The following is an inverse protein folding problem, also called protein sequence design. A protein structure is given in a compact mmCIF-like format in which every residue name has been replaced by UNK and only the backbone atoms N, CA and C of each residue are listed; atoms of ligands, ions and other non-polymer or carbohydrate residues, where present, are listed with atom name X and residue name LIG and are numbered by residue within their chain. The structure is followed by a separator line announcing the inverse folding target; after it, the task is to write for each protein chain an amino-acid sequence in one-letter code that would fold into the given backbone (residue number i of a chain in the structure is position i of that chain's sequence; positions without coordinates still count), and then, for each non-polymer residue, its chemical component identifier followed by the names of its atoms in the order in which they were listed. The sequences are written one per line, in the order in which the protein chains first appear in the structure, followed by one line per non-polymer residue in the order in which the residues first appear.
data_IF_860542473280
#
_entry.id   IF_860542473280
#
_cell.length_a   1.000
_cell.length_b   1.000
_cell.length_c   1.000
_cell.angle_alpha   90.00
_cell.angle_beta   90.00
_cell.angle_gamma   90.00
#
_symmetry.space_group_name_H-M   'P 1'
#
loop_
_entity.id
_entity.type
_entity.pdbx_description
1 polymer ?
#
# COMPACT_ATOMS: atom_id res chain seq x y z
N UNK A 1 1.63 7.20 22.18
CA UNK A 1 0.18 6.10 21.41
C UNK A 1 0.54 5.04 21.02
N UNK A 2 -0.29 4.17 21.49
CA UNK A 2 -0.18 2.20 21.30
C UNK A 2 -0.26 1.62 19.50
N UNK A 3 0.49 0.54 19.17
CA UNK A 3 0.08 -0.40 18.40
C UNK A 3 -0.95 -0.77 18.58
N UNK A 4 -1.57 -0.76 19.41
CA UNK A 4 -2.82 -1.15 19.28
C UNK A 4 -3.88 -0.73 18.39
N UNK A 5 -3.94 0.87 18.30
CA UNK A 5 -4.96 2.00 17.88
C UNK A 5 -4.51 1.72 16.46
N UNK A 6 -3.22 1.66 15.99
CA UNK A 6 -3.40 1.36 14.33
C UNK A 6 -4.01 -0.30 13.77
N UNK A 7 -3.57 -0.85 14.66
CA UNK A 7 -3.80 -2.46 14.46
C UNK A 7 -5.72 -2.44 13.86
N UNK A 8 -5.87 -1.76 15.19
CA UNK A 8 -7.37 -1.88 15.08
C UNK A 8 -8.13 -1.17 13.90
N UNK A 9 -7.80 0.50 13.47
CA UNK A 9 -7.98 0.86 12.63
C UNK A 9 -7.68 -0.14 11.14
N UNK A 10 -6.49 -1.14 11.05
CA UNK A 10 -6.04 -1.67 9.90
C UNK A 10 -7.14 -2.64 10.09
N UNK A 11 -7.98 -3.24 10.98
CA UNK A 11 -9.02 -4.44 10.87
C UNK A 11 -9.70 -4.15 10.15
N UNK A 12 -10.20 -2.83 10.61
CA UNK A 12 -11.75 -1.92 10.05
C UNK A 12 -11.32 -1.54 8.52
N UNK A 13 -10.18 -1.15 7.91
CA UNK A 13 -10.24 -0.73 6.44
C UNK A 13 -9.89 -2.51 5.89
N UNK A 14 -9.96 -3.09 6.56
CA UNK A 14 -9.47 -4.96 5.67
C UNK A 14 -11.24 -5.61 5.59
N UNK A 15 -12.29 -4.96 7.16
CA UNK A 15 -13.06 -5.12 6.55
C UNK A 15 -14.06 -4.46 5.93
N UNK A 16 -13.92 -3.47 6.12
CA UNK A 16 -14.87 -2.23 5.31
C UNK A 16 -14.72 -1.73 3.63
N UNK A 17 -13.47 -1.44 3.90
CA UNK A 17 -12.61 -1.11 2.61
C UNK A 17 -11.86 0.56 3.28
N UNK A 18 -11.56 0.88 2.29
CA UNK A 18 -11.06 2.99 2.41
C UNK A 18 -12.10 3.43 3.12
N UNK A 19 -11.96 4.76 3.51
CA UNK A 19 -13.29 5.55 4.14
C UNK A 19 -13.88 6.05 2.58
N UNK A 20 -14.99 6.33 2.18
CA UNK A 20 -15.64 7.03 0.95
C UNK A 20 -16.41 8.42 1.46
N UNK A 21 -15.83 9.65 1.86
CA UNK A 21 -14.69 9.84 1.30
C UNK A 21 -12.94 9.74 1.67
N UNK A 22 -11.96 9.34 0.77
CA UNK A 22 -10.59 8.91 1.48
C UNK A 22 -10.30 10.52 1.62
N UNK A 23 -9.92 10.42 3.04
CA UNK A 23 -9.49 11.96 3.44
C UNK A 23 -8.34 12.11 2.70
N UNK A 24 -8.57 13.62 2.37
CA UNK A 24 -7.05 14.25 1.34
C UNK A 24 -6.11 14.85 2.38
N UNK A 25 -6.12 14.56 3.99
CA UNK A 25 -4.86 14.84 5.29
C UNK A 25 -5.34 14.63 6.27
N UNK A 26 -4.78 15.26 6.97
CA UNK A 26 -5.14 14.84 8.89
C UNK A 26 -6.33 15.86 9.06
N UNK A 27 -7.11 15.61 9.53
CA UNK A 27 -8.12 16.16 10.39
C UNK A 27 -8.08 16.89 11.67
N UNK A 28 -8.31 17.82 12.58
CA UNK A 28 -7.83 17.92 13.78
C UNK A 28 -8.45 16.75 14.74
N UNK A 29 -7.06 16.37 15.37
CA UNK A 29 -7.31 15.24 16.12
C UNK A 29 -7.16 13.49 15.70
N UNK A 30 -7.35 13.68 14.21
CA UNK A 30 -6.94 12.42 13.40
C UNK A 30 -5.16 11.82 13.37
N UNK A 31 -4.45 11.26 14.13
CA UNK A 31 -3.00 10.80 14.17
C UNK A 31 -3.22 10.16 12.95
N UNK A 32 -4.03 8.73 11.88
CA UNK A 32 -3.68 8.49 11.01
C UNK A 32 -4.71 8.55 10.14
N UNK A 33 -4.35 8.26 8.83
CA UNK A 33 -5.08 8.68 7.58
C UNK A 33 -4.88 7.20 6.31
N UNK A 34 -5.49 6.69 6.59
CA UNK A 34 -5.72 5.35 5.65
C UNK A 34 -4.87 6.04 4.40
N UNK A 35 -4.37 5.35 3.68
CA UNK A 35 -3.65 5.80 1.90
C UNK A 35 -4.17 4.70 0.89
N UNK A 36 -4.17 3.33 1.30
CA UNK A 36 -4.42 2.42 0.07
C UNK A 36 -4.34 1.21 1.07
N UNK A 37 -5.11 0.26 0.65
CA UNK A 37 -5.47 -1.07 0.69
C UNK A 37 -5.48 -2.09 -0.62
N UNK A 38 -4.86 -2.94 -0.93
CA UNK A 38 -4.79 -4.09 -1.77
C UNK A 38 -4.70 -5.32 -0.86
N UNK A 39 -5.90 -6.60 -1.57
CA UNK A 39 -5.85 -7.67 -1.18
C UNK A 39 -5.66 -8.78 -2.35
N UNK A 40 -5.03 -9.69 -2.09
CA UNK A 40 -4.85 -11.15 -3.16
C UNK A 40 -5.14 -12.27 -2.47
N UNK A 41 -6.57 -12.46 -2.76
CA UNK A 41 -7.17 -13.28 -2.20
C UNK A 41 -7.12 -13.69 -0.35
N UNK A 42 -6.37 -14.28 -0.38
CA UNK A 42 -5.91 -14.58 1.86
C UNK A 42 -4.61 -13.71 1.95
N UNK A 43 -3.85 -12.82 1.01
CA UNK A 43 -3.22 -12.04 2.14
C UNK A 43 -3.40 -10.42 1.71
N UNK A 44 -3.05 -9.38 2.39
CA UNK A 44 -3.41 -8.11 2.25
C UNK A 44 -2.15 -7.21 2.74
N UNK A 45 -2.36 -5.97 2.18
CA UNK A 45 -2.20 -4.86 2.97
C UNK A 45 -2.38 -3.39 2.90
N UNK A 46 -2.34 -2.99 4.08
CA UNK A 46 -3.10 -1.54 4.35
C UNK A 46 -1.86 -0.62 4.99
N UNK A 47 -1.60 0.55 4.21
CA UNK A 47 -0.85 1.22 4.33
C UNK A 47 -1.72 2.64 4.99
N UNK A 48 -0.91 3.49 5.86
CA UNK A 48 -1.12 4.61 6.79
C UNK A 48 -0.54 5.82 6.76
N UNK A 49 -0.66 7.26 6.32
CA UNK A 49 0.02 7.87 7.12
C UNK A 49 0.09 8.26 8.79
N UNK A 50 0.83 8.29 9.20
CA UNK A 50 0.66 8.60 10.91
C UNK A 50 1.29 10.10 11.01
N UNK A 51 0.57 11.04 11.97
CA UNK A 51 1.14 11.67 12.45
C UNK A 51 1.24 11.91 14.41
N UNK A 52 2.23 11.69 14.44
CA UNK A 52 2.70 11.70 15.56
C UNK A 52 2.10 12.69 16.76
N UNK A 53 0.71 12.44 17.81
CA UNK A 53 0.14 13.46 18.01
C UNK A 53 1.00 14.42 19.46
N UNK A 54 -0.11 15.64 19.55
CA UNK A 54 0.61 16.68 20.17
C UNK A 54 2.14 16.98 20.58
N UNK A 55 2.18 16.13 21.88
CA UNK A 55 3.16 16.49 22.30
C UNK A 55 4.64 16.23 21.54
N UNK A 56 4.21 15.85 20.37
CA UNK A 56 5.46 15.37 19.10
C UNK A 56 5.61 16.15 18.07
N UNK A 57 4.73 17.11 17.71
CA UNK A 57 4.76 18.20 16.84
C UNK A 57 5.81 18.52 15.90
N UNK A 58 7.31 18.18 16.32
CA UNK A 58 8.64 18.09 15.52
C UNK A 58 8.96 16.90 15.36
N UNK A 59 8.08 16.07 15.13
CA UNK A 59 8.34 14.88 14.34
C UNK A 59 7.57 14.52 13.21
N UNK A 60 7.85 14.48 11.74
CA UNK A 60 7.36 14.76 10.99
C UNK A 60 6.51 13.80 10.88
N UNK A 61 5.44 13.53 10.10
CA UNK A 61 4.32 12.53 9.75
C UNK A 61 5.36 11.19 9.28
N UNK A 62 4.76 10.27 9.18
CA UNK A 62 5.52 8.83 8.44
C UNK A 62 4.68 7.65 7.75
N UNK A 63 5.01 7.41 6.74
CA UNK A 63 3.97 6.46 5.94
C UNK A 63 4.21 5.27 6.85
N UNK A 64 3.50 4.02 7.50
CA UNK A 64 3.47 3.00 7.43
C UNK A 64 2.78 1.98 6.47
N UNK A 65 3.06 0.62 6.36
CA UNK A 65 2.65 -0.27 5.66
C UNK A 65 2.44 -1.33 6.23
N UNK A 66 1.12 -2.40 6.74
CA UNK A 66 0.92 -3.76 7.51
C UNK A 66 0.43 -4.75 6.72
N UNK A 67 1.05 -5.62 6.59
CA UNK A 67 1.17 -7.01 5.43
C UNK A 67 -0.06 -7.62 7.00
N UNK A 68 -0.79 -8.63 6.33
CA UNK A 68 -1.98 -9.23 6.61
C UNK A 68 -2.04 -10.85 5.93
N UNK A 69 -2.50 -11.79 6.52
CA UNK A 69 -3.06 -13.50 5.81
C UNK A 69 -4.29 -13.57 6.66
N UNK A 70 -5.11 -13.88 5.80
CA UNK A 70 -6.47 -14.39 6.39
C UNK A 70 -6.30 -15.59 6.65
N UNK A 71 -6.48 -16.50 7.58
CA UNK A 71 -6.67 -18.06 8.37
C UNK A 71 -7.78 -17.63 9.14
N UNK A 72 -8.63 -18.77 8.56
CA UNK A 72 -9.86 -19.48 9.57
C UNK A 72 -10.89 -18.55 9.64
N UNK A 73 -10.96 -18.14 8.64
CA UNK A 73 -11.78 -16.05 8.37
C UNK A 73 -11.24 -15.29 8.95
N UNK A 74 -10.01 -14.89 9.83
CA UNK A 74 -9.80 -13.72 10.44
C UNK A 74 -8.57 -13.19 9.93
N UNK A 75 -8.26 -11.94 10.10
CA UNK A 75 -7.13 -11.10 9.28
C UNK A 75 -5.98 -11.39 10.61
N UNK A 76 -4.75 -12.21 10.09
CA UNK A 76 -3.55 -12.43 11.01
C UNK A 76 -2.60 -11.40 10.42
N UNK A 77 -1.83 -10.47 11.67
CA UNK A 77 -0.69 -9.60 11.40
C UNK A 77 0.65 -10.70 11.08
N UNK A 78 1.02 -10.28 9.62
CA UNK A 78 2.31 -10.54 9.72
C UNK A 78 3.69 -9.61 9.67
N UNK A 79 3.12 -8.48 10.29
CA UNK A 79 4.17 -7.37 10.72
C UNK A 79 4.22 -6.64 9.30
N UNK A 80 4.89 -5.34 9.45
CA UNK A 80 5.04 -4.14 8.88
C UNK A 80 5.88 -3.34 8.59
N UNK A 81 6.38 -2.54 8.05
CA UNK A 81 7.27 -1.47 7.39
C UNK A 81 6.61 0.23 7.92
N UNK A 82 7.43 1.16 8.55
CA UNK A 82 7.49 2.32 8.04
C UNK A 82 8.85 3.19 7.55
N UNK A 83 8.02 4.23 6.94
CA UNK A 83 9.36 5.19 6.29
C UNK A 83 9.16 6.62 6.20
N UNK A 84 9.66 7.27 5.67
CA UNK A 84 9.21 8.69 5.83
C UNK A 84 8.08 9.15 5.08
N UNK A 85 7.17 10.06 4.93
CA UNK A 85 6.05 10.69 4.61
C UNK A 85 5.95 10.50 2.99
N UNK A 86 5.59 10.32 2.52
CA UNK A 86 5.35 11.27 0.79
C UNK A 86 4.77 12.59 0.79
N UNK A 87 4.87 12.82 0.02
CA UNK A 87 3.71 13.91 -0.17
C UNK A 87 2.23 13.26 -0.86
N UNK A 88 1.37 14.54 -0.52
CA UNK A 88 0.15 13.71 -1.32
C UNK A 88 -0.46 14.34 -2.46
N UNK A 89 0.63 15.16 -2.61
CA UNK A 89 -0.08 16.06 -3.82
C UNK A 89 0.07 15.22 -5.57
N UNK A 90 -0.96 15.06 -5.66
CA UNK A 90 -1.20 14.06 -7.04
C UNK A 90 -0.25 15.00 -8.32
N UNK A 91 0.35 14.92 -8.69
CA UNK A 91 1.22 15.05 -9.97
C UNK A 91 1.12 14.72 -11.23
N UNK A 92 0.71 14.97 -12.47
CA UNK A 92 0.71 14.60 -13.68
C UNK A 92 2.15 13.77 -14.30
N UNK A 93 1.41 12.98 -14.88
CA UNK A 93 2.44 12.12 -15.93
C UNK A 93 4.26 12.53 -15.98
N UNK A 94 3.84 14.11 -16.88
CA UNK A 94 5.15 14.53 -17.11
C UNK A 94 6.01 15.60 -15.65
N UNK A 95 5.08 15.59 -14.26
CA UNK A 95 5.93 15.80 -13.38
C UNK A 95 6.59 14.99 -12.61
N UNK A 96 5.51 13.81 -12.58
CA UNK A 96 6.37 12.21 -11.95
C UNK A 96 7.30 11.45 -12.95
N UNK A 97 7.37 12.68 -14.19
CA UNK A 97 8.44 11.05 -14.93
C UNK A 97 7.93 10.13 -15.76
N UNK A 98 6.67 9.95 -15.64
CA UNK A 98 6.36 8.79 -16.21
C UNK A 98 4.72 8.41 -15.01
N UNK A 99 3.69 7.64 -16.08
CA UNK A 99 2.56 7.25 -15.04
C UNK A 99 2.59 6.70 -13.81
N UNK A 100 3.66 5.86 -13.34
CA UNK A 100 4.13 4.86 -12.29
C UNK A 100 5.37 5.14 -12.37
N UNK A 101 5.08 5.05 -10.58
CA UNK A 101 6.58 5.18 -10.00
C UNK A 101 6.68 4.32 -8.53
N UNK A 102 7.56 3.49 -8.11
CA UNK A 102 8.10 2.93 -7.41
C UNK A 102 8.69 3.78 -6.52
N UNK A 103 8.19 3.43 -4.98
CA UNK A 103 8.72 4.96 -3.94
C UNK A 103 8.85 3.60 -2.56
N UNK A 104 8.43 2.63 -2.69
CA UNK A 104 8.70 1.55 -1.37
C UNK A 104 8.63 0.13 -1.18
N UNK A 105 9.58 -1.00 -1.30
CA UNK A 105 8.90 -2.49 -1.27
C UNK A 105 8.85 -2.90 -0.01
N UNK A 106 8.30 -3.80 0.78
CA UNK A 106 8.30 -4.36 1.66
C UNK A 106 8.34 -6.27 1.58
N UNK A 107 8.82 -7.12 2.67
CA UNK A 107 8.78 -8.67 2.44
C UNK A 107 8.10 -8.82 3.62
N UNK A 108 7.13 -9.44 4.01
CA UNK A 108 6.83 -10.10 5.53
C UNK A 108 6.71 -11.94 5.21
N UNK A 109 7.64 -12.48 6.28
CA UNK A 109 7.16 -13.73 6.77
C UNK A 109 6.10 -14.35 6.62
N UNK A 110 5.37 -15.30 5.94
CA UNK A 110 3.78 -15.77 5.67
C UNK A 110 3.98 -16.67 7.10
N UNK A 111 4.94 -17.86 7.00
CA UNK A 111 5.10 -18.52 7.92
C UNK A 111 5.96 -18.28 9.19
N UNK A 112 6.24 -17.34 10.21
CA UNK A 112 7.42 -17.48 10.83
C UNK A 112 7.24 -18.58 11.76
N UNK A 113 6.25 -18.75 11.89
CA UNK A 113 5.64 -20.13 13.71
C UNK A 113 6.28 -21.50 13.16
N UNK A 114 7.12 -21.71 12.05
CA UNK A 114 7.15 -23.26 11.62
C UNK A 114 8.44 -24.00 12.47
N UNK A 115 7.90 -25.17 13.19
CA UNK A 115 8.77 -26.23 13.60
C UNK A 115 10.03 -26.89 12.82
N UNK A 116 9.54 -26.89 11.05
CA UNK A 116 10.44 -28.00 10.28
C UNK A 116 11.30 -26.51 9.25
N UNK A 117 12.25 -27.11 8.41
CA UNK A 117 13.28 -26.15 7.75
C UNK A 117 12.78 -26.13 6.28
N UNK A 118 11.45 -26.56 6.02
CA UNK A 118 10.54 -25.97 4.85
C UNK A 118 10.56 -24.49 3.92
N UNK A 119 10.67 -23.91 2.98
CA UNK A 119 11.53 -22.80 2.48
C UNK A 119 10.06 -22.01 2.92
N UNK A 120 10.97 -20.91 3.30
CA UNK A 120 10.24 -19.58 3.63
C UNK A 120 9.33 -18.88 2.75
N UNK A 121 7.78 -18.70 2.98
CA UNK A 121 6.71 -18.14 1.92
C UNK A 121 7.02 -16.58 2.58
N UNK A 122 6.73 -15.85 1.64
CA UNK A 122 6.89 -14.30 1.50
C UNK A 122 5.61 -14.01 1.59
N UNK A 123 5.16 -12.82 1.76
CA UNK A 123 4.22 -11.63 1.00
C UNK A 123 5.17 -10.81 0.97
N UNK A 124 4.99 -10.17 -0.68
CA UNK A 124 5.60 -9.41 -1.06
C UNK A 124 4.80 -7.89 -1.64
N UNK A 125 5.02 -6.87 -0.98
CA UNK A 125 4.49 -5.76 -1.28
C UNK A 125 5.10 -4.57 -1.87
N UNK A 126 4.67 -3.73 -2.73
CA UNK A 126 5.28 -2.41 -2.81
C UNK A 126 3.96 -1.05 -2.83
N UNK A 127 4.74 0.27 -3.03
CA UNK A 127 4.09 1.53 -3.01
C UNK A 127 4.54 2.13 -3.92
N UNK A 128 3.40 2.57 -4.50
CA UNK A 128 3.01 3.36 -6.25
C UNK A 128 2.46 5.02 -5.76
N UNK A 129 3.37 5.50 -6.25
CA UNK A 129 2.75 7.35 -6.98
C UNK A 129 2.18 6.52 -8.14
N UNK A 130 0.54 6.91 -8.41
CA UNK A 130 0.32 7.13 -10.06
C UNK A 130 -0.49 8.24 -10.20
N UNK A 131 -0.05 9.03 -11.64
CA UNK A 131 -0.39 10.24 -12.11
C UNK A 131 -1.91 10.49 -12.03
N UNK A 132 -1.87 11.64 -12.12
CA UNK A 132 -3.47 12.80 -12.22
C UNK A 132 -4.04 11.61 -13.26
N UNK A 133 -3.19 11.22 -14.08
CA UNK A 133 -4.04 10.63 -15.58
C UNK A 133 -4.44 9.05 -15.21
N UNK A 134 -4.13 8.50 -14.22
CA UNK A 134 -3.74 6.91 -13.84
C UNK A 134 -5.26 6.80 -13.07
N UNK A 135 -6.60 6.42 -13.35
CA UNK A 135 -7.55 6.27 -12.42
C UNK A 135 -7.31 5.10 -11.67
N UNK A 136 -6.89 4.11 -12.55
CA UNK A 136 -7.17 2.91 -12.33
C UNK A 136 -6.02 1.85 -12.56
N UNK A 137 -5.40 0.75 -11.55
CA UNK A 137 -4.27 -0.05 -11.77
C UNK A 137 -5.24 -1.33 -12.09
N UNK A 138 -4.32 -2.29 -13.08
CA UNK A 138 -5.20 -3.57 -13.50
C UNK A 138 -3.79 -4.63 -12.87
N UNK A 139 -4.20 -5.26 -11.41
CA UNK A 139 -3.06 -6.40 -11.55
C UNK A 139 -3.44 -7.80 -11.27
N UNK A 140 -3.03 -8.60 -12.35
CA UNK A 140 -3.85 -9.59 -13.05
C UNK A 140 -4.96 -9.50 -13.20
N UNK A 141 -5.98 -10.10 -12.41
CA UNK A 141 -7.36 -9.98 -12.78
C UNK A 141 -7.87 -8.66 -11.49
N UNK A 142 -7.10 -8.62 -10.66
CA UNK A 142 -7.49 -7.43 -9.65
C UNK A 142 -7.45 -5.93 -9.95
N UNK A 143 -8.68 -5.13 -10.04
CA UNK A 143 -8.69 -3.81 -10.53
C UNK A 143 -8.79 -3.26 -8.92
N UNK A 144 -7.77 -2.20 -9.13
CA UNK A 144 -7.38 -1.47 -8.05
C UNK A 144 -8.06 0.02 -8.18
N UNK A 145 -9.28 1.03 -7.64
CA UNK A 145 -9.02 2.71 -7.69
C UNK A 145 -7.80 3.41 -7.29
N UNK A 146 -7.40 4.33 -7.75
CA UNK A 146 -6.16 5.11 -7.69
C UNK A 146 -7.10 6.37 -6.64
N UNK A 147 -6.93 6.25 -5.19
CA UNK A 147 -7.25 7.43 -4.63
C UNK A 147 -6.61 9.15 -4.94
N UNK A 148 -7.85 9.94 -4.60
CA UNK A 148 -7.10 10.89 -4.96
C UNK A 148 -6.02 11.67 -5.08
N UNK A 149 -5.32 10.81 -3.85
CA UNK A 149 -3.98 11.47 -3.70
C UNK A 149 -2.64 10.85 -4.65
N UNK A 150 -3.49 9.50 -5.48
CA UNK A 150 -2.19 8.94 -6.45
C UNK A 150 -1.35 7.74 -5.52
N UNK A 151 -1.91 7.33 -4.26
CA UNK A 151 -0.96 6.74 -3.61
C UNK A 151 -1.89 5.02 -3.95
N UNK A 152 -1.05 4.17 -4.42
CA UNK A 152 -1.36 2.84 -4.21
C UNK A 152 -0.18 1.92 -3.92
N UNK A 153 -1.19 0.83 -3.26
CA UNK A 153 -0.24 -0.50 -2.58
C UNK A 153 -0.44 -1.84 -3.39
N UNK A 154 0.39 -2.40 -3.62
CA UNK A 154 0.07 -4.00 -4.51
C UNK A 154 0.91 -4.92 -3.60
N UNK A 155 -0.06 -6.27 -3.65
CA UNK A 155 0.61 -7.38 -2.44
C UNK A 155 0.42 -8.50 -3.41
N UNK A 156 1.62 -9.33 -2.87
CA UNK A 156 1.46 -10.37 -3.53
C UNK A 156 2.28 -11.60 -3.13
N UNK A 157 1.61 -13.06 -3.09
CA UNK A 157 2.43 -14.21 -2.20
C UNK A 157 2.80 -14.61 -3.34
N UNK A 158 3.12 -14.19 -4.39
CA UNK A 158 4.12 -15.52 -5.97
C UNK A 158 5.24 -15.08 -6.13
N UNK A 159 5.90 -16.04 -6.13
CA UNK A 159 7.55 -15.97 -6.22
C UNK A 159 8.01 -15.10 -7.27
N UNK A 160 6.75 -14.56 -8.28
CA UNK A 160 7.04 -13.62 -9.64
C UNK A 160 6.54 -12.47 -9.14
N UNK A 161 6.99 -11.58 -8.85
CA UNK A 161 6.09 -10.42 -9.29
C UNK A 161 5.03 -9.96 -10.18
N UNK A 162 3.92 -9.32 -9.94
CA UNK A 162 2.94 -9.17 -10.96
C UNK A 162 3.34 -7.95 -11.72
N UNK A 163 2.60 -7.63 -12.85
CA UNK A 163 2.92 -6.59 -13.88
C UNK A 163 1.47 -5.63 -13.60
N UNK A 164 2.04 -4.50 -13.24
CA UNK A 164 1.26 -3.68 -12.93
C UNK A 164 0.64 -3.06 -14.44
N UNK A 165 -1.08 -2.50 -14.61
CA UNK A 165 -1.12 -1.71 -16.00
C UNK A 165 -1.69 -0.24 -15.31
N UNK A 166 -1.34 0.63 -15.76
CA UNK A 166 -2.01 1.83 -15.31
C UNK A 166 -2.84 1.91 -16.54
N UNK A 167 -4.52 2.71 -15.93
CA UNK A 167 -5.52 2.61 -16.86
C UNK A 167 -6.15 4.62 -16.25
N UNK A 168 -6.35 4.69 -17.79
CA UNK A 168 -7.10 6.05 -17.54
C UNK A 168 -8.60 5.83 -16.96
N UNK A 169 -9.61 7.33 -16.94
CA UNK A 169 -10.99 6.89 -16.73
C UNK A 169 -11.36 6.29 -17.88
N UNK A 170 -11.14 5.90 -19.32
CA UNK A 170 -11.98 5.54 -19.81
C UNK A 170 -11.77 3.59 -20.15
N UNK A 171 -10.36 3.56 -19.47
CA UNK A 171 -9.73 2.49 -19.02
C UNK A 171 -9.40 1.98 -19.79
N UNK A 172 -8.03 3.28 -21.11
CA UNK A 172 -7.68 2.96 -22.12
C UNK A 172 -5.87 2.51 -20.99
N UNK A 173 -5.37 1.58 -21.63
CA UNK A 173 -3.90 1.12 -20.85
C UNK A 173 -2.49 2.40 -20.81
N UNK A 174 -2.62 3.10 -20.00
CA UNK A 174 -1.85 4.47 -20.09
C UNK A 174 0.04 3.77 -20.52
N UNK A 175 0.15 2.96 -19.32
CA UNK A 175 1.83 2.34 -18.97
C UNK A 175 1.58 0.84 -18.47
N UNK A 176 2.69 0.40 -18.42
CA UNK A 176 2.85 -1.21 -18.26
C UNK A 176 4.39 -1.08 -17.04
N UNK A 177 4.06 -1.57 -15.61
CA UNK A 177 4.72 -1.63 -14.81
C UNK A 177 5.81 -3.01 -14.32
N UNK A 178 6.32 -3.22 -14.57
CA UNK A 178 6.86 -4.74 -14.47
C UNK A 178 7.81 -4.80 -13.12
N UNK A 179 6.89 -5.38 -11.63
CA UNK A 179 7.21 -5.20 -10.63
C UNK A 179 8.76 -5.88 -10.02
N UNK A 180 9.28 -7.00 -11.30
CA UNK A 180 10.37 -8.10 -10.86
C UNK A 180 11.05 -7.26 -11.72
N UNK A 181 11.24 -6.23 -12.34
CA UNK A 181 12.50 -5.55 -13.28
C UNK A 181 13.02 -4.06 -12.00
N UNK A 182 14.21 -4.84 -11.43
CA UNK A 182 14.54 -3.24 -10.28
C UNK A 182 15.09 -2.62 -11.61
N UNK A 183 14.24 -1.25 -10.69
CA UNK A 183 15.00 -0.20 -12.07
C UNK A 183 16.48 -0.03 -12.15
N UNK A 184 16.95 0.48 -13.61
CA UNK A 184 18.24 0.68 -13.48
C UNK A 184 18.78 1.93 -12.83
N UNK A 185 19.42 1.91 -12.28
CA UNK A 185 19.79 3.07 -11.11
C UNK A 185 20.17 4.19 -13.03
N UNK A 186 19.63 5.29 -12.78
CA UNK A 186 20.50 6.19 -13.51
C UNK A 186 21.18 7.40 -12.81
#
# INVERSE_FOLDING_TARGET
MNDHEVHEECLRVLRDGLPEPIPAGFDDGREFLPLSLDVDGDIAVVTFLRQPGDASRSVPPFIEGWTYHRRDGEWMELGGGGGSAPDLTRRSATELGGYLHRYGTGKTVRNANRLLPWGAKWVSQVRLWASSEVTQLRVGARMLHVPPHGHAVVVWGARRAPIVEALSVDGAILDTLDLDQVLARA
#
